data_IF_552770180488
#
_entry.id   IF_552770180488
#
_cell.length_a   1.000
_cell.length_b   1.000
_cell.length_c   1.000
_cell.angle_alpha   90.00
_cell.angle_beta   90.00
_cell.angle_gamma   90.00
#
_symmetry.space_group_name_H-M   'P 1'
#
loop_
_entity.id
_entity.type
_entity.pdbx_description
1 polymer ?
#
# COMPACT_ATOMS: atom_id res chain seq x y z
N UNK A 1 33.95 1.60 48.29
CA UNK A 1 34.01 0.59 48.63
C UNK A 1 32.16 0.69 48.93
N UNK A 2 31.50 0.14 47.76
CA UNK A 2 30.75 -0.21 46.76
C UNK A 2 29.74 -0.08 45.61
N UNK A 3 29.78 -0.11 44.75
CA UNK A 3 29.90 -0.68 43.57
C UNK A 3 29.89 0.51 42.25
N UNK A 4 30.97 0.05 41.53
CA UNK A 4 31.19 0.15 40.20
C UNK A 4 30.26 -0.69 38.77
N UNK A 5 29.56 -0.61 38.88
CA UNK A 5 28.67 -1.45 37.51
C UNK A 5 28.10 0.17 36.71
N UNK A 6 28.07 1.06 36.12
CA UNK A 6 28.26 1.02 34.64
C UNK A 6 27.31 0.19 33.91
N UNK A 7 26.48 0.68 33.53
CA UNK A 7 26.55 0.15 32.02
C UNK A 7 25.15 0.53 30.93
N UNK A 8 25.12 1.28 30.37
CA UNK A 8 24.22 1.70 29.35
C UNK A 8 23.65 0.95 28.82
N UNK A 9 22.62 0.79 28.64
CA UNK A 9 21.75 0.31 26.93
C UNK A 9 20.22 0.74 27.17
N UNK A 10 20.31 2.10 25.87
CA UNK A 10 20.14 2.12 24.80
C UNK A 10 19.01 1.58 24.33
N UNK A 11 18.18 2.74 24.03
CA UNK A 11 16.26 2.84 23.49
C UNK A 11 16.50 1.85 22.52
N UNK A 12 15.89 0.69 22.37
CA UNK A 12 15.67 0.00 21.48
C UNK A 12 14.34 -0.53 21.01
N UNK A 13 13.58 0.02 19.61
CA UNK A 13 12.62 -0.09 19.53
C UNK A 13 12.03 0.92 18.19
N UNK A 14 12.84 1.23 17.42
CA UNK A 14 12.21 1.85 16.13
C UNK A 14 11.67 1.02 15.61
N UNK A 15 10.39 1.17 15.58
CA UNK A 15 8.81 0.66 14.58
C UNK A 15 9.62 0.64 13.34
N UNK A 16 10.61 -0.30 12.55
CA UNK A 16 10.11 -0.54 11.52
C UNK A 16 8.63 -0.50 10.43
N UNK A 17 8.13 0.91 9.99
CA UNK A 17 7.19 0.95 9.42
C UNK A 17 7.43 -0.05 8.17
N UNK A 18 7.08 -1.29 7.84
CA UNK A 18 7.65 -2.21 7.15
C UNK A 18 6.67 -1.44 5.51
N UNK A 19 7.42 -0.88 4.75
CA UNK A 19 6.80 -0.79 2.74
C UNK A 19 6.79 -2.47 2.87
N UNK A 20 5.71 -2.72 2.63
CA UNK A 20 5.14 -3.66 1.96
C UNK A 20 5.22 -3.39 0.57
N UNK A 21 5.89 -3.91 -0.05
CA UNK A 21 5.89 -4.05 -1.77
C UNK A 21 4.25 -3.90 -2.21
N UNK A 22 4.14 -2.36 -2.73
CA UNK A 22 2.76 -2.23 -3.62
C UNK A 22 2.89 -3.19 -4.63
N UNK A 23 2.31 -4.22 -4.80
CA UNK A 23 2.58 -4.80 -5.95
C UNK A 23 1.60 -4.05 -6.79
N UNK A 24 2.54 -2.97 -8.03
CA UNK A 24 1.43 -2.64 -8.61
C UNK A 24 1.15 -2.99 -9.84
N UNK A 25 -0.48 -3.68 -9.36
CA UNK A 25 -0.58 -4.69 -10.68
C UNK A 25 -1.23 -3.67 -11.99
N UNK A 26 -0.17 -3.79 -12.97
CA UNK A 26 -0.74 -3.55 -14.35
C UNK A 26 -2.57 -4.27 -14.09
N UNK A 27 -3.38 -3.57 -13.74
CA UNK A 27 -4.42 -4.32 -13.32
C UNK A 27 -5.47 -5.48 -14.43
N UNK A 28 -6.20 -6.41 -13.60
CA UNK A 28 -6.36 -7.63 -14.84
C UNK A 28 -7.43 -6.85 -16.32
N UNK A 29 -8.18 -5.47 -15.75
CA UNK A 29 -8.82 -5.21 -16.58
C UNK A 29 -8.10 -4.11 -17.92
N UNK A 30 -8.76 -4.51 -18.97
CA UNK A 30 -8.66 -3.42 -20.30
C UNK A 30 -8.71 -2.25 -20.08
N UNK A 31 -10.31 -2.18 -19.44
CA UNK A 31 -10.54 -1.19 -18.90
C UNK A 31 -11.67 -0.92 -17.89
N UNK A 32 -11.61 0.30 -17.38
CA UNK A 32 -13.27 0.54 -16.75
C UNK A 32 -14.22 -0.23 -16.95
N UNK A 33 -14.94 -0.17 -18.25
CA UNK A 33 -15.78 -1.17 -18.55
C UNK A 33 -16.00 -2.89 -18.30
N UNK A 34 -15.05 -3.25 -18.43
CA UNK A 34 -14.44 -4.59 -18.08
C UNK A 34 -14.51 -4.92 -17.07
N UNK A 35 -14.07 -3.75 -16.01
CA UNK A 35 -13.72 -4.01 -14.49
C UNK A 35 -15.59 -3.61 -14.21
N UNK A 36 -16.55 -2.88 -14.86
CA UNK A 36 -17.76 -2.99 -14.63
C UNK A 36 -18.67 -3.60 -14.54
N UNK A 37 -18.40 -4.34 -15.65
CA UNK A 37 -19.23 -5.23 -16.16
C UNK A 37 -19.48 -7.09 -15.02
N UNK A 38 -17.45 -6.99 -14.32
CA UNK A 38 -17.21 -7.45 -13.66
C UNK A 38 -17.88 -7.13 -12.12
N UNK A 39 -18.43 -6.44 -11.89
CA UNK A 39 -19.16 -5.89 -11.09
C UNK A 39 -18.23 -4.90 -9.81
N UNK A 40 -16.57 -4.65 -10.57
CA UNK A 40 -15.45 -4.12 -9.36
C UNK A 40 -15.92 -2.45 -10.21
N UNK A 41 -16.24 -1.67 -9.00
CA UNK A 41 -15.75 -0.22 -9.18
C UNK A 41 -15.02 0.15 -7.90
N UNK A 42 -14.77 1.53 -8.12
CA UNK A 42 -13.73 2.09 -6.87
C UNK A 42 -12.89 1.83 -6.52
N UNK A 43 -12.21 0.97 -7.25
CA UNK A 43 -10.74 0.45 -7.17
C UNK A 43 -9.43 1.04 -6.27
N UNK A 44 -9.66 1.20 -5.07
CA UNK A 44 -8.26 1.61 -4.13
C UNK A 44 -6.95 0.90 -4.35
N UNK A 45 -5.84 1.96 -4.27
CA UNK A 45 -4.57 1.44 -4.92
C UNK A 45 -3.99 0.53 -3.83
N UNK A 46 -4.30 -0.37 -2.49
CA UNK A 46 -3.94 -1.35 -2.34
C UNK A 46 -4.81 -2.53 -2.86
N UNK A 47 -5.47 -2.31 -3.58
CA UNK A 47 -6.35 -3.41 -4.31
C UNK A 47 -5.25 -4.22 -5.54
N UNK A 48 -5.72 -5.91 -5.40
CA UNK A 48 -4.94 -6.10 -6.44
C UNK A 48 -5.26 -5.95 -7.97
N UNK A 49 -6.53 -5.33 -8.02
CA UNK A 49 -7.34 -5.02 -9.04
C UNK A 49 -6.73 -3.73 -9.26
N UNK A 50 -6.03 -2.76 -8.60
CA UNK A 50 -5.76 -1.25 -9.26
C UNK A 50 -4.86 -1.22 -10.40
N UNK A 51 -4.99 -0.25 -11.40
CA UNK A 51 -4.00 -0.02 -11.78
C UNK A 51 -3.98 1.82 -12.12
N UNK A 52 -2.44 2.56 -12.66
CA UNK A 52 -2.86 3.67 -13.10
C UNK A 52 -3.68 3.87 -14.14
N UNK A 53 -3.75 3.09 -15.11
CA UNK A 53 -4.44 3.64 -16.44
C UNK A 53 -6.03 4.05 -15.94
N UNK A 54 -6.52 3.35 -14.96
CA UNK A 54 -7.79 3.67 -13.93
C UNK A 54 -8.20 4.31 -13.30
N UNK A 55 -7.33 5.35 -13.10
CA UNK A 55 -7.30 6.02 -11.95
C UNK A 55 -6.80 7.31 -13.34
N UNK A 56 -7.64 7.77 -13.64
CA UNK A 56 -7.40 8.79 -14.56
C UNK A 56 -6.89 10.07 -14.11
N UNK A 57 -7.22 10.48 -12.76
CA UNK A 57 -7.20 11.66 -11.95
C UNK A 57 -6.34 11.45 -11.32
N UNK A 58 -5.70 10.50 -10.76
CA UNK A 58 -4.61 10.63 -10.10
C UNK A 58 -5.01 10.65 -8.37
N UNK A 59 -6.18 10.28 -7.86
CA UNK A 59 -6.52 10.44 -6.84
C UNK A 59 -6.02 9.45 -5.50
N UNK A 60 -5.83 8.10 -6.35
CA UNK A 60 -5.84 6.70 -6.24
C UNK A 60 -6.87 5.84 -6.11
N UNK A 61 -7.90 6.38 -6.79
CA UNK A 61 -9.34 5.20 -6.86
C UNK A 61 -9.35 4.96 -8.39
N UNK A 62 -9.10 3.54 -8.64
CA UNK A 62 -9.26 3.15 -10.00
C UNK A 62 -10.99 3.31 -10.33
N UNK A 63 -11.21 3.84 -11.62
CA UNK A 63 -12.63 2.78 -12.27
C UNK A 63 -13.76 3.59 -11.43
N UNK A 64 -13.42 4.91 -11.01
CA UNK A 64 -15.04 5.50 -9.93
C UNK A 64 -16.08 5.41 -11.07
N UNK A 65 -17.55 5.42 -10.04
CA UNK A 65 -18.56 5.63 -10.52
C UNK A 65 -19.13 6.07 -11.84
#
# INVERSE_FOLDING_TARGET
>A
MFVRLLIAAAAVGAVALGASPVAAAAGPYKNCTAAHQDGRWDIPQGDPDYWSGGDRDGDGIACET
#
